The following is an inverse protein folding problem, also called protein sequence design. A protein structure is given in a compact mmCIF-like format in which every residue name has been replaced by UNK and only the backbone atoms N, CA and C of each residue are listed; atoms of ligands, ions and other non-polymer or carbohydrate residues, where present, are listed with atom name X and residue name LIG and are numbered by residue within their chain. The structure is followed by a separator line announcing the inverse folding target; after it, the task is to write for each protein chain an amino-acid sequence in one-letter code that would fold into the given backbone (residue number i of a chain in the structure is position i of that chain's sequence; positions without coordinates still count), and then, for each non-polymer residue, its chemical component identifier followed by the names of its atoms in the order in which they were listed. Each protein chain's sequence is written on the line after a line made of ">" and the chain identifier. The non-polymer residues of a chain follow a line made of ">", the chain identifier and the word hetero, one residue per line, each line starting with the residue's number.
data_IF_706476102787
#
_entry.id   IF_706476102787
#
_cell.length_a   1.000
_cell.length_b   1.000
_cell.length_c   1.000
_cell.angle_alpha   90.00
_cell.angle_beta   90.00
_cell.angle_gamma   90.00
#
_symmetry.space_group_name_H-M   'P 1'
#
loop_
_entity.id
_entity.type
_entity.pdbx_description
1 polymer ?
#
# COMPACT_ATOMS: atom_id res chain seq x y z
N UNK A 1 0.74 10.93 18.36
CA UNK A 1 0.93 9.36 17.66
C UNK A 1 1.54 8.33 17.95
N UNK A 2 0.91 7.08 18.88
CA UNK A 2 2.14 6.01 19.03
C UNK A 2 2.02 5.37 17.64
N UNK A 3 2.93 5.69 17.12
CA UNK A 3 3.85 5.11 15.76
C UNK A 3 3.60 3.53 15.41
N UNK A 4 2.76 2.95 16.19
CA UNK A 4 3.12 1.64 16.19
C UNK A 4 3.12 0.41 14.66
N UNK A 5 1.74 0.82 14.28
CA UNK A 5 1.08 0.18 12.96
C UNK A 5 2.04 0.86 11.51
N UNK A 6 2.59 1.67 11.72
CA UNK A 6 3.46 2.47 10.56
C UNK A 6 4.90 2.95 11.31
N UNK A 7 6.08 2.81 10.15
CA UNK A 7 6.54 3.76 10.08
C UNK A 7 7.08 4.86 11.02
N UNK A 8 7.46 4.85 11.96
CA UNK A 8 7.85 6.19 13.20
C UNK A 8 8.60 7.07 12.65
N UNK A 9 9.59 6.79 11.68
CA UNK A 9 10.73 7.90 10.95
C UNK A 9 10.13 7.90 9.49
N UNK A 10 8.88 8.00 9.23
CA UNK A 10 8.33 8.47 8.17
C UNK A 10 8.88 9.71 7.39
N UNK A 11 8.63 10.87 7.88
CA UNK A 11 9.26 12.15 7.81
C UNK A 11 10.87 11.99 7.30
N UNK A 12 11.80 11.25 7.35
CA UNK A 12 13.00 10.75 6.95
C UNK A 12 12.96 9.90 5.29
N UNK A 13 12.02 9.30 5.84
CA UNK A 13 11.97 8.42 4.03
C UNK A 13 11.04 8.89 3.21
N UNK A 14 10.39 9.83 3.63
CA UNK A 14 9.59 10.76 3.01
C UNK A 14 10.57 12.12 2.33
N UNK A 15 11.35 12.56 3.07
CA UNK A 15 12.84 13.25 2.79
C UNK A 15 13.42 12.80 1.64
N UNK A 16 13.28 11.40 1.78
CA UNK A 16 14.66 10.95 1.12
C UNK A 16 13.44 10.42 -0.63
N UNK A 17 12.55 9.72 -0.51
CA UNK A 17 12.00 9.94 -1.39
C UNK A 17 11.81 11.45 -2.21
N UNK A 18 11.10 12.37 -1.95
CA UNK A 18 11.39 13.76 -2.65
C UNK A 18 12.57 14.13 -3.28
N UNK A 19 14.10 13.48 -2.60
CA UNK A 19 14.98 14.20 -3.32
C UNK A 19 15.39 13.12 -4.23
N UNK A 20 14.71 11.99 -4.08
CA UNK A 20 15.04 11.22 -5.13
C UNK A 20 13.87 10.54 -6.38
N UNK A 21 13.68 11.75 -7.54
CA UNK A 21 12.63 11.37 -8.08
C UNK A 21 11.89 10.15 -8.99
N UNK A 22 12.99 8.82 -9.06
CA UNK A 22 13.37 8.01 -9.60
C UNK A 22 12.31 7.16 -8.81
N UNK A 23 11.88 7.60 -7.49
CA UNK A 23 10.67 7.04 -6.50
C UNK A 23 9.57 6.58 -7.38
N UNK A 24 8.55 5.88 -7.61
CA UNK A 24 7.25 6.13 -8.10
C UNK A 24 6.29 5.46 -7.15
N UNK A 25 7.02 4.45 -6.58
CA UNK A 25 5.76 3.62 -5.77
C UNK A 25 6.57 3.30 -4.92
N UNK A 26 5.62 3.51 -3.79
CA UNK A 26 5.80 2.72 -2.36
C UNK A 26 4.72 1.76 -1.67
N UNK A 27 5.31 0.33 -1.55
CA UNK A 27 4.74 -0.15 -1.30
C UNK A 27 4.49 -1.06 0.49
N UNK A 28 2.95 -0.84 1.21
CA UNK A 28 3.06 -1.40 2.23
C UNK A 28 2.41 -1.93 2.92
N UNK A 29 2.20 -2.85 3.86
CA UNK A 29 1.28 -3.37 4.38
C UNK A 29 0.88 -2.96 6.01
N UNK A 30 1.07 -4.34 6.66
CA UNK A 30 1.01 -4.46 8.30
C UNK A 30 -0.63 -3.56 8.89
N UNK A 31 -1.44 -2.67 8.41
CA UNK A 31 -2.56 -2.11 8.87
C UNK A 31 -3.97 -3.26 8.73
N UNK A 32 -3.89 -4.44 7.66
CA UNK A 32 -4.43 -5.22 6.94
C UNK A 32 -5.88 -4.14 6.33
N UNK A 33 -5.37 -2.82 5.75
CA UNK A 33 -6.23 -2.19 4.95
C UNK A 33 -6.24 -1.54 3.43
N UNK A 34 -7.04 -1.55 2.78
CA UNK A 34 -6.41 -1.07 1.53
C UNK A 34 -6.45 0.31 1.80
N UNK A 35 -5.27 1.05 1.40
CA UNK A 35 -5.53 2.09 0.92
C UNK A 35 -4.19 2.87 -0.41
N UNK A 36 -4.92 3.80 -0.77
CA UNK A 36 -4.11 4.48 -1.83
C UNK A 36 -3.93 5.67 -1.33
N UNK A 37 -2.45 6.46 -1.87
CA UNK A 37 -2.78 7.66 -1.53
C UNK A 37 -1.16 8.46 -2.44
N UNK A 38 -1.69 9.31 -3.38
CA UNK A 38 0.04 10.17 -3.74
C UNK A 38 0.21 11.18 -3.00
N UNK A 39 1.61 11.42 -2.81
CA UNK A 39 2.19 12.79 -2.09
C UNK A 39 3.51 12.15 -2.96
N UNK A 40 3.94 14.06 -2.91
CA UNK A 40 5.27 14.42 -3.55
C UNK A 40 5.53 13.37 -4.83
N UNK A 41 4.68 13.09 -5.42
CA UNK A 41 4.45 11.95 -6.85
C UNK A 41 4.94 10.86 -6.50
N UNK A 42 5.02 10.69 -5.30
CA UNK A 42 4.95 9.21 -5.27
C UNK A 42 3.73 8.07 -4.90
N UNK A 43 3.57 7.59 -5.53
CA UNK A 43 1.77 6.82 -4.95
C UNK A 43 2.28 5.63 -4.04
N UNK A 44 2.18 5.81 -2.46
CA UNK A 44 2.11 4.75 -1.33
C UNK A 44 0.53 4.10 -1.47
N UNK A 45 0.85 2.88 -1.63
CA UNK A 45 -0.08 1.45 -1.74
C UNK A 45 0.08 0.75 -0.44
N UNK A 46 -0.78 0.48 0.38
CA UNK A 46 -1.60 -0.52 1.33
C UNK A 46 -2.04 -1.53 0.99
N UNK A 47 -1.81 -2.55 0.63
CA UNK A 47 -2.15 -3.97 -0.23
C UNK A 47 -3.10 -4.88 0.38
N UNK A 48 -4.03 -4.35 1.42
CA UNK A 48 -5.05 -4.87 2.58
C UNK A 48 -4.43 -6.38 3.16
N UNK A 49 -4.68 -7.39 2.81
CA UNK A 49 -4.57 -8.44 3.66
C UNK A 49 -5.51 -9.77 2.99
N UNK A 50 -4.64 -10.37 2.52
CA UNK A 50 -5.19 -12.10 2.14
C UNK A 50 -6.33 -12.69 2.88
N UNK A 51 -5.60 -12.72 4.15
CA UNK A 51 -6.48 -13.12 5.50
C UNK A 51 -7.97 -12.17 5.65
N UNK A 52 -7.62 -10.56 5.39
CA UNK A 52 -8.29 -9.88 5.87
C UNK A 52 -8.63 -9.65 7.03
N UNK A 53 -9.37 -9.60 8.47
CA UNK A 53 -9.34 -9.52 9.59
C UNK A 53 -9.05 -11.26 10.27
N UNK A 54 -7.64 -11.58 10.07
CA UNK A 54 -7.47 -12.57 10.05
C UNK A 54 -8.15 -14.03 10.59
N UNK A 55 -8.69 -13.83 9.34
CA UNK A 55 -9.23 -14.92 7.99
C UNK A 55 -11.44 -14.83 8.74
N UNK A 56 -11.16 -13.67 9.09
CA UNK A 56 -12.47 -13.74 9.54
C UNK A 56 -13.71 -12.62 8.87
N UNK A 57 -13.11 -12.72 7.78
CA UNK A 57 -13.68 -11.52 6.55
C UNK A 57 -12.99 -10.57 6.59
N UNK A 58 -13.97 -9.06 6.43
CA UNK A 58 -13.27 -7.93 6.40
C UNK A 58 -12.49 -7.25 7.61
N UNK A 59 -11.63 -6.72 7.05
CA UNK A 59 -11.00 -5.59 7.73
C UNK A 59 -11.24 -4.43 8.14
N UNK A 60 -12.15 -3.58 8.68
CA UNK A 60 -12.70 -2.66 8.67
C UNK A 60 -13.68 -3.25 7.24
N UNK A 61 -13.88 -2.02 6.63
CA UNK A 61 -14.81 -2.12 5.42
C UNK A 61 -13.70 -2.64 4.15
N UNK A 62 -12.64 -2.92 4.33
CA UNK A 62 -11.83 -3.99 3.61
C UNK A 62 -11.63 -4.90 3.40
N UNK A 63 -12.01 -5.90 2.17
CA UNK A 63 -12.40 -7.38 1.68
C UNK A 63 -11.08 -8.08 1.84
N UNK A 64 -10.97 -9.17 2.34
CA UNK A 64 -10.13 -10.24 1.65
C UNK A 64 -9.03 -10.07 0.55
N UNK A 65 -7.38 -9.76 -0.12
CA UNK A 65 -7.79 -9.31 -1.21
C UNK A 65 -6.00 -9.48 -1.27
N UNK A 66 -5.66 -9.36 -2.36
CA UNK A 66 -3.67 -8.79 -2.65
C UNK A 66 -3.42 -7.81 -3.47
N UNK A 67 -2.96 -6.80 -3.64
CA UNK A 67 -2.48 -5.70 -4.87
C UNK A 67 -1.51 -6.84 -6.18
N UNK A 68 -1.26 -6.76 -7.32
CA UNK A 68 -1.26 -6.97 -8.36
C UNK A 68 -1.07 -5.65 -8.97
N UNK A 69 0.44 -5.83 -9.31
CA UNK A 69 1.36 -4.53 -9.65
C UNK A 69 2.17 -4.97 -10.87
N UNK A 70 1.90 -4.05 -11.97
CA UNK A 70 2.53 -4.08 -13.16
C UNK A 70 3.00 -3.41 -13.39
N UNK A 71 5.00 -2.95 -13.53
CA UNK A 71 5.68 -2.72 -13.85
C UNK A 71 6.68 -2.48 -15.06
N UNK A 72 6.74 -1.09 -15.59
CA UNK A 72 6.90 -0.93 -17.03
C UNK A 72 8.32 -0.26 -17.09
N UNK A 73 8.53 -0.32 -18.11
CA UNK A 73 10.33 -0.08 -18.46
C UNK A 73 10.47 1.44 -18.30
N UNK A 74 9.62 2.11 -18.49
CA UNK A 74 9.37 3.61 -18.43
C UNK A 74 9.12 4.30 -16.91
N UNK A 75 9.10 3.51 -15.71
CA UNK A 75 9.54 3.52 -14.62
C UNK A 75 7.42 3.87 -14.31
N UNK A 76 6.44 3.79 -15.06
CA UNK A 76 4.92 3.67 -14.94
C UNK A 76 4.83 2.39 -14.55
N UNK A 77 3.03 2.36 -13.74
CA UNK A 77 3.10 1.50 -13.24
C UNK A 77 1.20 1.67 -13.50
N UNK A 78 1.05 -0.37 -13.44
CA UNK A 78 -0.84 -0.55 -12.87
C UNK A 78 -0.66 -0.66 -12.48
N UNK A 79 -1.65 -0.67 -10.93
CA UNK A 79 -2.22 -1.48 -9.49
C UNK A 79 -4.07 -2.17 -10.27
N UNK A 80 -4.00 -2.82 -9.24
CA UNK A 80 -5.06 -3.21 -9.73
C UNK A 80 -5.66 -4.14 -7.86
N UNK A 81 -6.55 -4.17 -7.26
CA UNK A 81 -6.73 -4.73 -6.17
C UNK A 81 -7.56 -5.99 -6.24
N UNK A 82 -7.07 -7.35 -6.39
CA UNK A 82 -7.79 -8.75 -6.48
C UNK A 82 -8.37 -9.16 -5.15
N UNK A 83 -9.84 -8.88 -5.53
CA UNK A 83 -10.64 -9.41 -3.98
C UNK A 83 -10.08 -10.82 -4.13
N UNK A 84 -9.99 -11.74 -2.62
CA UNK A 84 -10.02 -13.16 -2.72
C UNK A 84 -10.96 -14.10 -2.52
N UNK A 85 -12.11 -13.40 -1.65
CA UNK A 85 -13.71 -13.84 -1.92
C UNK A 85 -14.10 -13.59 -2.85
N UNK A 86 -14.78 -14.57 -3.36
CA UNK A 86 -16.39 -14.23 -4.54
C UNK A 86 -16.80 -13.58 -3.42
N UNK A 87 -18.06 -12.61 -4.15
CA UNK A 87 -19.25 -12.01 -3.11
C UNK A 87 -20.00 -13.42 -3.20
#
# INVERSE_FOLDING_TARGET
>A
MLGGDMHTDNAAIIKLFYQHPNVKLCLSGHIHLREKLVYNNVTYICNGAVSGAWWNGNRRETTPGYGLIDLYNDGSFDEQYVAYLNA
#
